data_IF_253517202672
#
_entry.id   IF_253517202672
#
_cell.length_a   1.000
_cell.length_b   1.000
_cell.length_c   1.000
_cell.angle_alpha   90.00
_cell.angle_beta   90.00
_cell.angle_gamma   90.00
#
_symmetry.space_group_name_H-M   'P 1'
#
loop_
_entity.id
_entity.type
_entity.pdbx_description
1 polymer ?
#
# COMPACT_ATOMS: atom_id res chain seq x y z
N UNK A 1 5.62 -1.92 18.89
CA UNK A 1 5.55 -2.47 18.16
C UNK A 1 6.34 -2.70 16.55
N UNK A 2 6.47 -4.03 16.59
CA UNK A 2 7.54 -4.77 15.48
C UNK A 2 6.11 -4.20 13.99
N UNK A 3 7.03 -3.51 13.34
CA UNK A 3 6.05 -2.88 11.95
C UNK A 3 7.12 -3.58 11.06
N UNK A 4 6.12 -3.93 9.74
CA UNK A 4 7.19 -4.02 8.08
C UNK A 4 6.62 -2.76 7.63
N UNK A 5 7.47 -2.33 6.58
CA UNK A 5 6.91 -1.00 6.01
C UNK A 5 7.53 -2.21 4.71
N UNK A 6 7.16 -2.55 3.35
CA UNK A 6 6.82 -2.53 2.06
C UNK A 6 7.52 -2.08 1.21
N UNK A 7 7.99 -1.64 1.06
CA UNK A 7 8.16 -0.40 -0.52
C UNK A 7 8.74 0.70 -0.17
N UNK A 8 9.39 0.34 1.51
CA UNK A 8 10.07 1.39 2.33
C UNK A 8 11.23 2.19 1.63
N UNK A 9 11.80 1.60 0.38
CA UNK A 9 12.81 2.43 -0.58
C UNK A 9 12.26 3.19 -1.36
N UNK A 10 10.86 3.25 -1.49
CA UNK A 10 9.96 4.54 -1.81
C UNK A 10 10.01 5.85 -1.36
N UNK A 11 9.05 6.96 -1.79
CA UNK A 11 9.31 8.24 -1.41
C UNK A 11 7.95 8.51 -0.13
N UNK A 12 6.75 7.76 -0.38
CA UNK A 12 6.22 7.71 0.97
C UNK A 12 6.56 6.17 1.97
N UNK A 13 7.02 5.52 1.82
CA UNK A 13 7.90 4.37 2.67
C UNK A 13 8.81 4.89 3.36
N UNK A 14 10.05 5.97 2.11
CA UNK A 14 11.04 6.80 3.20
C UNK A 14 10.25 7.33 4.50
N UNK A 15 9.04 8.40 4.29
CA UNK A 15 8.80 9.29 4.52
C UNK A 15 8.00 8.71 6.22
N UNK A 16 7.49 7.68 5.92
CA UNK A 16 6.46 6.54 6.99
C UNK A 16 7.91 5.85 8.26
N UNK A 17 8.66 5.38 6.88
CA UNK A 17 10.14 4.86 7.84
C UNK A 17 10.44 5.75 9.24
N UNK A 18 10.91 6.91 8.55
CA UNK A 18 11.56 8.00 9.64
C UNK A 18 10.47 8.73 10.36
N UNK A 19 9.10 8.53 9.85
CA UNK A 19 8.46 8.87 10.96
C UNK A 19 7.99 8.02 12.47
N UNK A 20 7.92 6.53 11.82
CA UNK A 20 7.55 5.44 12.86
C UNK A 20 8.92 4.80 13.73
N UNK A 21 9.64 4.86 13.24
CA UNK A 21 10.91 4.51 13.57
C UNK A 21 11.59 5.28 15.46
N UNK A 22 11.01 6.16 15.31
CA UNK A 22 11.49 6.96 16.74
C UNK A 22 10.63 6.36 18.33
N UNK A 23 9.45 5.76 17.47
CA UNK A 23 8.52 5.08 18.35
C UNK A 23 8.56 3.35 18.37
N UNK A 24 8.77 2.68 17.36
CA UNK A 24 8.56 1.29 17.52
C UNK A 24 10.00 0.46 16.22
N UNK A 25 10.22 -0.56 15.99
CA UNK A 25 11.21 -1.54 15.68
C UNK A 25 10.72 -1.34 14.15
N UNK A 26 10.99 -0.90 13.42
CA UNK A 26 10.70 -0.94 11.98
C UNK A 26 11.73 -1.83 10.97
N UNK A 27 10.78 -3.05 10.24
CA UNK A 27 11.80 -3.72 9.84
C UNK A 27 11.30 -3.16 8.05
N UNK A 28 12.29 -2.48 7.22
CA UNK A 28 12.03 -1.86 6.01
C UNK A 28 12.19 -3.26 4.94
N UNK A 29 11.39 -3.43 4.17
CA UNK A 29 11.23 -4.16 2.77
C UNK A 29 11.18 -4.04 1.43
N UNK A 30 11.49 -4.12 0.44
CA UNK A 30 11.78 -3.58 -0.90
C UNK A 30 12.43 -4.50 -1.76
N UNK A 31 12.65 -4.38 -3.06
CA UNK A 31 12.73 -4.70 -4.14
C UNK A 31 15.03 -4.91 -4.07
N UNK A 32 14.91 -3.75 -3.67
CA UNK A 32 16.34 -3.06 -2.72
C UNK A 32 16.93 -2.43 -2.02
N UNK A 33 17.32 -2.43 -1.04
CA UNK A 33 18.46 -1.46 -0.59
C UNK A 33 17.81 -1.18 0.72
N UNK A 34 16.88 -2.23 1.82
CA UNK A 34 16.49 -2.07 2.85
C UNK A 34 16.39 -3.37 4.05
N UNK A 35 16.45 -3.67 4.92
CA UNK A 35 17.12 -4.91 5.44
C UNK A 35 16.13 -6.33 4.95
N UNK A 36 15.04 -6.21 4.31
CA UNK A 36 14.93 -7.53 4.00
C UNK A 36 14.31 -7.27 2.34
N UNK A 37 14.93 -7.82 1.10
CA UNK A 37 14.18 -8.10 -0.41
C UNK A 37 13.35 -8.65 0.11
N UNK A 38 12.27 -8.28 -0.73
CA UNK A 38 11.07 -8.58 -1.82
C UNK A 38 10.51 -8.08 -2.71
N UNK A 39 10.56 -9.09 -3.48
CA UNK A 39 9.27 -9.13 -5.02
C UNK A 39 8.05 -9.11 -4.56
N UNK A 40 6.90 -8.55 -4.30
CA UNK A 40 5.79 -8.63 -4.43
C UNK A 40 4.90 -9.25 -5.06
N UNK A 41 5.34 -9.38 -6.80
CA UNK A 41 5.08 -10.00 -8.01
C UNK A 41 4.79 -11.90 -7.74
N UNK A 42 6.05 -11.86 -6.51
CA UNK A 42 5.93 -13.22 -6.25
C UNK A 42 6.02 -13.75 -5.00
N UNK A 43 4.73 -14.55 -4.64
CA UNK A 43 4.25 -15.22 -3.79
C UNK A 43 5.44 -16.03 -2.97
N UNK A 44 6.24 -16.97 -3.50
CA UNK A 44 7.52 -17.20 -2.60
C UNK A 44 8.42 -16.34 -2.38
N UNK A 45 8.87 -15.14 -2.94
CA UNK A 45 9.85 -14.10 -2.51
C UNK A 45 8.94 -13.55 -1.00
N UNK A 46 7.57 -13.44 -1.04
CA UNK A 46 6.93 -12.71 -0.14
C UNK A 46 6.59 -13.90 1.01
N UNK A 47 6.35 -14.86 1.21
CA UNK A 47 6.81 -15.86 2.04
C UNK A 47 8.00 -16.10 2.73
N UNK A 48 9.53 -16.05 1.44
CA UNK A 48 10.96 -15.73 2.44
C UNK A 48 11.04 -14.17 3.33
N UNK A 49 10.43 -13.27 2.19
CA UNK A 49 10.42 -12.19 3.44
C UNK A 49 9.62 -12.08 4.53
N UNK A 50 8.55 -12.83 4.86
CA UNK A 50 7.81 -13.05 5.97
C UNK A 50 8.46 -14.20 7.59
N UNK A 51 8.99 -15.12 7.01
CA UNK A 51 10.01 -16.19 7.22
C UNK A 51 11.20 -15.38 7.90
N UNK A 52 11.90 -14.60 7.33
CA UNK A 52 12.88 -13.74 7.77
C UNK A 52 12.43 -12.47 8.77
N UNK A 53 11.04 -11.92 8.15
CA UNK A 53 11.05 -10.98 9.32
C UNK A 53 10.06 -11.37 10.95
N UNK A 54 9.47 -13.13 10.70
CA UNK A 54 9.02 -13.45 11.43
C UNK A 54 7.95 -12.70 12.17
N UNK A 55 7.41 -12.81 13.69
CA UNK A 55 6.17 -12.11 13.95
C UNK A 55 6.37 -11.04 14.08
N UNK A 56 4.52 -10.04 13.95
CA UNK A 56 5.11 -8.45 13.30
C UNK A 56 3.45 -7.90 14.37
N UNK A 57 3.37 -6.92 14.51
CA UNK A 57 2.11 -6.07 14.81
C UNK A 57 1.65 -5.18 13.62
N UNK A 58 2.35 -4.88 13.05
CA UNK A 58 1.50 -4.17 11.53
C UNK A 58 2.42 -3.78 10.57
N UNK A 59 2.14 -4.17 9.22
CA UNK A 59 2.20 -4.18 8.15
C UNK A 59 1.58 -3.00 7.71
N UNK A 60 2.41 -2.36 6.93
CA UNK A 60 1.97 -1.28 5.95
C UNK A 60 3.12 -0.94 4.14
N UNK A 61 1.92 -1.32 3.27
CA UNK A 61 2.62 -1.68 1.95
C UNK A 61 2.45 -0.05 0.85
N UNK A 62 3.27 0.68 0.83
CA UNK A 62 3.23 1.55 -0.08
C UNK A 62 4.17 1.24 -1.26
N UNK A 63 4.24 0.24 -1.78
CA UNK A 63 4.68 -0.71 -2.67
C UNK A 63 3.10 -0.82 -3.92
N UNK A 64 3.60 -1.13 -5.28
CA UNK A 64 2.77 -1.34 -6.01
C UNK A 64 2.99 -0.71 -7.52
N UNK A 65 4.16 -0.98 -8.26
CA UNK A 65 4.30 -0.24 -9.98
C UNK A 65 2.72 -0.60 -10.51
N UNK A 66 2.36 0.92 -11.43
CA UNK A 66 1.40 0.60 -12.31
C UNK A 66 1.61 1.16 -13.67
N UNK A 67 0.77 1.36 -14.62
CA UNK A 67 0.87 1.38 -15.68
C UNK A 67 0.57 3.31 -16.13
N UNK A 68 1.41 4.23 -16.22
CA UNK A 68 0.46 5.64 -16.90
C UNK A 68 1.14 5.76 -18.23
N UNK A 69 0.24 5.77 -18.90
CA UNK A 69 0.25 6.21 -20.20
C UNK A 69 -1.20 6.40 -20.87
N UNK A 70 -1.15 6.67 -22.31
CA UNK A 70 -2.81 6.76 -22.85
C UNK A 70 -3.36 5.59 -23.49
N UNK A 71 -4.83 5.45 -23.22
CA UNK A 71 -5.55 4.71 -24.04
C UNK A 71 -4.95 3.80 -24.81
N UNK A 72 -4.71 4.44 -25.41
CA UNK A 72 -4.50 4.15 -27.42
C UNK A 72 -2.95 3.10 -27.40
N UNK A 73 -2.26 3.69 -25.92
CA UNK A 73 -1.40 2.30 -26.18
C UNK A 73 -0.95 1.69 -24.95
N UNK A 74 -2.30 0.98 -24.33
CA UNK A 74 -2.47 0.38 -23.20
C UNK A 74 -2.82 -0.65 -23.58
N UNK A 75 -1.75 -1.66 -23.65
CA UNK A 75 -1.86 -3.07 -23.97
C UNK A 75 -2.29 -4.04 -23.05
N UNK A 76 -2.74 -5.42 -23.21
CA UNK A 76 -2.83 -6.26 -21.98
C UNK A 76 -1.58 -6.48 -21.32
N UNK A 77 -0.25 -6.62 -22.02
CA UNK A 77 1.09 -6.77 -20.89
C UNK A 77 0.70 -5.60 -19.97
N UNK A 78 0.70 -3.76 -20.52
CA UNK A 78 0.95 -3.04 -19.50
C UNK A 78 0.02 -3.37 -18.44
N UNK A 79 -1.39 -3.22 -19.02
CA UNK A 79 -2.29 -3.26 -17.90
C UNK A 79 -2.40 -4.45 -16.69
N UNK A 80 -1.29 -5.25 -16.83
CA UNK A 80 -1.27 -6.59 -16.36
C UNK A 80 0.04 -5.97 -15.05
N UNK A 81 0.30 -5.04 -15.69
CA UNK A 81 1.45 -4.38 -14.78
C UNK A 81 0.83 -3.90 -13.42
N UNK A 82 -0.31 -3.32 -13.02
CA UNK A 82 -0.88 -2.81 -12.25
C UNK A 82 -1.81 -3.95 -11.72
N UNK A 83 -2.11 -4.67 -12.49
CA UNK A 83 -3.03 -6.41 -11.58
C UNK A 83 -2.11 -7.16 -11.07
N UNK A 84 -0.76 -7.72 -11.37
CA UNK A 84 0.12 -8.39 -10.65
C UNK A 84 0.85 -7.76 -9.73
N UNK A 85 1.57 -6.59 -9.95
CA UNK A 85 2.46 -5.53 -9.20
C UNK A 85 1.44 -4.69 -8.29
N UNK A 86 0.53 -4.37 -8.41
CA UNK A 86 -0.09 -3.77 -7.30
C UNK A 86 -0.75 -4.00 -6.67
N UNK A 87 -2.53 -4.15 -7.90
CA UNK A 87 -3.00 -5.62 -6.92
C UNK A 87 -2.57 -6.83 -6.43
N UNK A 88 -2.82 -7.95 -6.85
CA UNK A 88 -2.02 -9.06 -6.37
C UNK A 88 -0.81 -8.98 -5.41
N UNK A 89 -0.22 -8.05 -5.73
CA UNK A 89 1.41 -7.83 -4.56
C UNK A 89 0.52 -7.43 -3.34
N UNK A 90 0.21 -6.73 -3.10
CA UNK A 90 -0.72 -5.99 -2.19
C UNK A 90 -1.55 -7.22 -1.33
N UNK A 91 -2.42 -7.70 -2.15
CA UNK A 91 -3.14 -9.14 -1.90
C UNK A 91 -2.71 -10.02 -1.40
N UNK A 92 -1.52 -10.48 -1.99
CA UNK A 92 -0.99 -12.03 -1.19
C UNK A 92 0.10 -11.13 0.31
N UNK A 93 0.29 -9.98 0.10
CA UNK A 93 0.68 -9.73 1.33
C UNK A 93 0.19 -10.38 2.62
N UNK A 94 -1.01 -9.57 2.36
CA UNK A 94 -2.07 -9.73 3.38
C UNK A 94 -2.77 -11.52 3.26
N UNK A 95 -2.61 -12.31 2.33
CA UNK A 95 -3.12 -13.70 2.60
C UNK A 95 -2.00 -14.73 3.12
N UNK A 96 -0.68 -14.24 2.69
CA UNK A 96 0.39 -14.72 3.45
C UNK A 96 0.78 -14.31 4.71
N UNK A 97 0.40 -13.22 4.91
CA UNK A 97 0.96 -12.32 5.98
C UNK A 97 -0.06 -12.37 6.88
N UNK A 98 -1.21 -13.00 6.84
CA UNK A 98 -2.08 -13.36 8.09
C UNK A 98 -1.95 -14.40 8.97
N UNK A 99 -1.06 -15.36 8.57
CA UNK A 99 0.11 -16.34 9.08
C UNK A 99 1.27 -16.42 10.54
N UNK A 100 1.56 -14.82 10.22
CA UNK A 100 2.63 -14.46 10.80
C UNK A 100 1.98 -12.87 11.89
N UNK A 101 1.21 -12.15 11.31
CA UNK A 101 0.69 -11.25 12.40
C UNK A 101 0.02 -11.34 13.47
N UNK A 102 0.67 -10.63 14.38
CA UNK A 102 0.15 -11.12 16.01
C UNK A 102 -1.69 -10.94 15.77
N UNK A 103 -2.13 -11.25 16.91
CA UNK A 103 -3.43 -10.82 17.28
C UNK A 103 -3.62 -9.57 17.59
N UNK A 104 -4.79 -8.83 16.66
CA UNK A 104 -5.06 -7.02 17.12
C UNK A 104 -3.53 -6.46 16.03
N UNK A 105 -3.31 -7.49 15.79
CA UNK A 105 -2.26 -6.49 14.40
C UNK A 105 -2.80 -5.92 13.31
N UNK A 106 -2.42 -5.14 12.16
CA UNK A 106 -2.76 -4.34 12.08
C UNK A 106 -2.09 -4.49 10.31
N UNK A 107 -2.97 -4.24 9.12
CA UNK A 107 -2.54 -4.61 7.47
C UNK A 107 -3.05 -3.20 7.06
N UNK A 108 -2.10 -2.12 6.68
CA UNK A 108 -2.59 -0.51 5.88
C UNK A 108 -1.81 -0.98 4.07
N UNK A 109 -3.26 -0.87 3.69
CA UNK A 109 -2.62 -1.42 1.73
C UNK A 109 -2.75 0.38 1.50
N UNK A 110 -1.96 0.30 0.41
CA UNK A 110 -2.15 1.59 -0.71
C UNK A 110 -2.81 1.48 -1.95
N UNK A 111 -4.14 2.37 -1.73
CA UNK A 111 -4.82 2.45 -3.19
C UNK A 111 -4.31 4.00 -3.67
N UNK A 112 -5.63 4.64 -4.01
CA UNK A 112 -5.15 6.07 -4.31
C UNK A 112 -6.80 6.62 -5.25
N UNK A 113 -6.82 7.91 -4.90
CA UNK A 113 -8.21 8.41 -5.31
C UNK A 113 -9.00 8.06 -6.97
N UNK A 114 -7.63 8.19 -7.62
CA UNK A 114 -8.02 6.89 -9.07
C UNK A 114 -9.25 6.25 -9.17
N UNK A 115 -9.36 5.47 -8.14
CA UNK A 115 -10.55 4.57 -7.74
C UNK A 115 -11.85 5.05 -8.48
N UNK A 116 -12.24 6.01 -7.56
CA UNK A 116 -13.64 6.99 -7.47
C UNK A 116 -13.20 8.61 -8.46
N UNK A 117 -12.10 9.02 -8.52
CA UNK A 117 -11.94 10.14 -9.21
C UNK A 117 -10.98 10.12 -10.55
N UNK A 118 -11.29 9.45 -11.34
CA UNK A 118 -10.18 8.89 -12.12
C UNK A 118 -9.17 10.12 -13.33
N UNK A 119 -8.16 10.16 -13.54
CA UNK A 119 -7.43 10.68 -14.64
C UNK A 119 -7.32 10.36 -15.47
N UNK A 120 -6.94 10.94 -16.96
CA UNK A 120 -6.66 10.60 -18.00
C UNK A 120 -5.28 9.71 -17.81
N UNK A 121 -4.83 8.91 -18.82
CA UNK A 121 -3.87 8.09 -18.25
C UNK A 121 -3.50 6.94 -17.30
N UNK A 122 -4.51 6.77 -16.38
CA UNK A 122 -4.42 6.19 -15.49
C UNK A 122 -5.37 4.96 -15.35
N UNK A 123 -5.87 4.45 -16.31
CA UNK A 123 -6.77 3.68 -16.28
C UNK A 123 -6.14 2.25 -15.67
N UNK A 124 -5.02 1.78 -15.78
CA UNK A 124 -4.91 0.62 -15.36
C UNK A 124 -4.70 0.67 -13.50
N UNK A 125 -4.05 2.30 -13.08
CA UNK A 125 -4.14 2.05 -11.45
C UNK A 125 -5.09 2.28 -11.27
N UNK A 126 -6.24 3.07 -11.65
CA UNK A 126 -7.97 3.08 -11.13
C UNK A 126 -7.94 1.72 -11.06
N UNK A 127 -8.49 0.71 -11.82
CA UNK A 127 -8.77 -0.53 -11.98
C UNK A 127 -7.44 -1.46 -10.73
N UNK A 128 -6.69 -0.90 -9.84
CA UNK A 128 -5.91 -1.68 -8.97
C UNK A 128 -6.17 -1.03 -7.83
N UNK A 129 -6.49 0.12 -7.54
CA UNK A 129 -6.88 0.97 -6.65
C UNK A 129 -8.25 0.46 -5.95
N UNK A 130 -9.70 0.20 -7.46
CA UNK A 130 -10.94 0.11 -6.88
C UNK A 130 -10.84 -1.37 -6.68
N UNK A 131 -9.37 -2.37 -7.10
CA UNK A 131 -9.84 -3.97 -6.68
C UNK A 131 -8.85 -3.91 -4.82
N UNK A 132 -8.20 -2.81 -4.89
CA UNK A 132 -7.68 -2.86 -3.64
C UNK A 132 -8.78 -3.01 -2.30
N UNK A 133 -9.31 -1.74 -2.92
CA UNK A 133 -10.41 -1.11 -1.76
C UNK A 133 -11.67 -2.08 -1.73
N UNK A 134 -12.25 -2.92 -2.70
CA UNK A 134 -13.40 -4.41 -2.74
C UNK A 134 -12.35 -4.95 -1.69
N UNK A 135 -11.60 -5.19 -1.87
CA UNK A 135 -10.16 -6.30 -1.23
C UNK A 135 -10.64 -6.37 0.18
N UNK A 136 -10.19 -4.80 0.71
CA UNK A 136 -9.81 -4.43 2.06
C UNK A 136 -10.93 -4.78 2.75
N UNK A 137 -12.34 -4.00 2.17
CA UNK A 137 -13.52 -4.10 2.65
C UNK A 137 -14.27 -5.63 2.74
N UNK A 138 -13.96 -6.76 2.10
CA UNK A 138 -13.98 -7.68 2.03
C UNK A 138 -13.45 -8.63 3.24
N UNK A 139 -12.35 -8.73 3.05
CA UNK A 139 -10.78 -9.12 3.99
C UNK A 139 -11.18 -8.83 5.78
N UNK A 140 -12.00 -7.31 5.40
CA UNK A 140 -11.86 -6.66 6.88
C UNK A 140 -13.02 -7.80 8.00
N UNK A 141 -13.95 -8.51 7.09
CA UNK A 141 -15.02 -9.43 7.80
C UNK A 141 -14.87 -10.82 7.90
N UNK A 142 -13.53 -10.96 7.37
CA UNK A 142 -12.87 -12.31 7.12
C UNK A 142 -11.58 -12.64 7.98
N UNK A 143 -10.91 -11.55 8.64
CA UNK A 143 -10.02 -11.12 9.03
C UNK A 143 -10.47 -11.70 10.33
N UNK A 144 -9.37 -12.75 11.19
CA UNK A 144 -9.82 -13.24 12.75
C UNK A 144 -9.09 -12.63 13.67
N UNK A 145 -8.94 -13.45 14.79
CA UNK A 145 -8.32 -12.89 15.89
C UNK A 145 -8.01 -11.23 16.90
N UNK A 146 -9.42 -10.38 15.93
CA UNK A 146 -9.08 -8.87 15.95
C UNK A 146 -8.11 -8.32 15.27
N UNK A 147 -7.22 -9.03 14.22
CA UNK A 147 -7.04 -8.27 12.83
C UNK A 147 -7.61 -7.24 11.98
N UNK A 148 -6.74 -6.41 11.94
CA UNK A 148 -7.55 -5.34 10.85
C UNK A 148 -7.14 -5.20 9.68
N UNK A 149 -7.27 -4.43 8.94
CA UNK A 149 -7.18 -4.05 7.55
C UNK A 149 -8.12 -2.61 6.65
N UNK A 150 -6.83 -1.46 6.66
CA UNK A 150 -7.47 -0.57 6.11
C UNK A 150 -6.79 -0.21 4.48
N UNK A 151 -6.72 0.29 3.84
CA UNK A 151 -6.22 1.09 2.52
C UNK A 151 -6.60 2.95 3.25
N UNK A 152 -4.92 3.62 2.98
CA UNK A 152 -4.97 4.54 2.27
C UNK A 152 -5.14 5.18 1.01
N UNK A 153 -5.83 5.83 0.62
CA UNK A 153 -6.60 6.45 -0.45
C UNK A 153 -6.18 7.90 -0.95
N UNK A 154 -4.89 8.38 -1.37
CA UNK A 154 -4.42 9.66 -1.65
C UNK A 154 -5.06 10.28 -2.81
N UNK A 155 -4.73 11.77 -3.18
CA UNK A 155 -4.77 12.49 -4.36
C UNK A 155 -3.13 12.06 -4.93
N UNK A 156 -2.88 12.90 -5.46
CA UNK A 156 -1.39 13.23 -5.88
C UNK A 156 -1.09 13.55 -4.72
N UNK A 157 0.51 13.16 -4.25
CA UNK A 157 1.38 13.62 -3.29
C UNK A 157 2.17 14.76 -3.81
N UNK A 158 2.66 15.76 -2.74
CA UNK A 158 3.07 17.03 -2.89
C UNK A 158 4.47 16.38 -3.39
N UNK A 159 5.64 15.27 -3.11
CA UNK A 159 6.44 14.84 -3.69
C UNK A 159 6.75 14.33 -4.94
N UNK A 160 5.63 14.37 -5.55
CA UNK A 160 5.62 14.08 -6.50
C UNK A 160 4.89 14.73 -7.61
N UNK A 161 5.79 16.14 -8.06
CA UNK A 161 5.50 17.22 -8.74
C UNK A 161 5.18 16.59 -10.35
N UNK A 162 5.88 15.69 -10.83
CA UNK A 162 6.08 15.14 -12.33
C UNK A 162 4.17 14.89 -12.66
N UNK A 163 3.41 14.20 -11.83
CA UNK A 163 2.23 14.09 -11.70
C UNK A 163 1.29 15.74 -12.00
N UNK A 164 1.60 16.49 -10.98
CA UNK A 164 0.87 17.47 -11.00
C UNK A 164 -0.22 17.91 -12.22
N UNK A 165 0.53 17.98 -13.07
CA UNK A 165 -0.18 18.27 -14.62
C UNK A 165 -1.72 17.22 -15.16
N UNK A 166 -1.37 15.96 -14.55
CA UNK A 166 -2.74 14.90 -14.49
C UNK A 166 -3.64 15.34 -13.60
N UNK A 167 -3.75 16.45 -12.60
CA UNK A 167 -4.55 16.13 -11.58
C UNK A 167 -5.49 17.75 -11.15
N UNK A 168 -5.74 17.93 -12.86
CA UNK A 168 -6.07 19.65 -12.43
C UNK A 168 -7.14 20.17 -11.72
N UNK A 169 -6.59 20.89 -10.48
CA UNK A 169 -7.77 21.06 -9.59
C UNK A 169 -7.51 20.19 -8.46
N UNK A 170 -6.97 19.32 -8.35
CA UNK A 170 -6.36 18.74 -6.94
C UNK A 170 -5.45 19.62 -6.04
N UNK A 171 -5.96 19.74 -4.64
CA UNK A 171 -4.76 19.92 -4.12
C UNK A 171 -3.53 19.03 -3.44
N UNK A 172 -2.31 19.21 -3.73
CA UNK A 172 -1.56 17.83 -3.59
C UNK A 172 -1.72 17.02 -2.32
N UNK A 173 -1.55 16.38 -1.28
CA UNK A 173 -1.50 16.11 0.14
C UNK A 173 -0.36 15.83 0.17
N UNK A 174 0.10 16.36 1.45
CA UNK A 174 1.13 16.55 1.78
C UNK A 174 1.66 15.42 2.46
N UNK A 175 3.14 14.94 2.56
CA UNK A 175 3.42 13.93 3.31
C UNK A 175 3.06 13.71 4.94
N UNK A 176 2.62 14.58 5.78
CA UNK A 176 2.28 15.27 6.87
C UNK A 176 1.11 14.09 7.15
N UNK A 177 -0.32 15.05 6.18
CA UNK A 177 -1.50 14.37 5.84
C UNK A 177 -1.51 12.83 5.50
N UNK A 178 -0.53 12.42 4.35
CA UNK A 178 -0.13 11.15 4.36
C UNK A 178 0.08 10.06 5.50
N UNK A 179 1.19 10.59 6.23
CA UNK A 179 1.34 10.24 7.43
C UNK A 179 0.23 9.57 8.40
N UNK A 180 -0.54 10.86 8.50
CA UNK A 180 -1.85 10.88 9.49
C UNK A 180 -2.83 10.05 9.31
N UNK A 181 -2.49 9.42 7.91
CA UNK A 181 -3.99 8.41 7.17
C UNK A 181 -2.99 7.25 7.82
N UNK A 182 -1.95 6.84 7.39
CA UNK A 182 -1.28 5.61 7.77
C UNK A 182 -1.83 5.06 9.65
N UNK A 183 -0.98 6.31 10.46
CA UNK A 183 -1.44 6.49 11.55
C UNK A 183 -2.75 6.30 12.29
N UNK A 184 -3.76 6.58 11.76
CA UNK A 184 -5.16 6.41 11.78
C UNK A 184 -6.00 5.26 11.40
N UNK A 185 -4.79 4.07 10.57
CA UNK A 185 -5.31 2.91 10.02
C UNK A 185 -4.64 1.75 11.46
N UNK A 186 -3.00 2.19 11.28
CA UNK A 186 -2.21 1.41 12.10
C UNK A 186 -3.00 1.43 14.02
N UNK A 187 -3.09 2.69 14.49
CA UNK A 187 -3.71 2.91 15.95
C UNK A 187 -5.03 2.94 15.79
N UNK A 188 -5.59 3.28 14.77
CA UNK A 188 -7.28 3.44 14.73
C UNK A 188 -7.94 1.93 15.29
N UNK A 189 -8.95 2.05 15.94
CA UNK A 189 -9.85 0.91 15.81
C UNK A 189 -10.68 -0.02 14.82
N UNK A 190 -10.80 1.86 13.49
CA UNK A 190 -11.77 1.18 12.34
C UNK A 190 -10.75 -0.38 11.70
N UNK A 191 -11.60 -1.07 10.80
CA UNK A 191 -11.33 -2.10 9.61
C UNK A 191 -11.78 -1.67 8.91
N UNK A 192 -11.92 -2.11 7.44
CA UNK A 192 -12.31 -1.68 6.28
C UNK A 192 -12.52 -0.24 5.91
N UNK A 193 -11.53 0.29 6.72
CA UNK A 193 -11.81 1.63 5.70
C UNK A 193 -11.24 2.12 4.58
N UNK A 194 -11.50 3.11 3.82
CA UNK A 194 -10.46 3.68 2.67
C UNK A 194 -10.61 4.95 3.42
N UNK A 195 -9.41 5.28 3.78
CA UNK A 195 -9.02 6.60 4.63
C UNK A 195 -8.45 7.62 3.62
N UNK A 196 -9.12 8.40 3.08
CA UNK A 196 -8.36 9.38 2.17
C UNK A 196 -8.05 10.94 3.47
N UNK A 197 -6.72 10.71 3.17
CA UNK A 197 -5.95 11.74 3.59
C UNK A 197 -6.28 13.61 3.23
N UNK A 198 -7.02 13.84 2.70
CA UNK A 198 -7.40 15.20 1.82
C UNK A 198 -8.91 15.27 2.17
#
# INVERSE_FOLDING_TARGET
MKMIIVGASGTMGKHLTGAFEKEHEIVTAASKGCDLQVDITSTGSIEDMFRQAGSFDALICTAGPSFVGPWTKLTDKEFRQGVEGKMMGQINLVLIGQHYINPKGSFTLISGALSHDPQKNFANAAAANGAIEGFVKAAAIELENGIRINAVSPTVIENSPQYFPYFPGDVPVTMQQLEFGFRKSVFGANTGQIIKPY
#
